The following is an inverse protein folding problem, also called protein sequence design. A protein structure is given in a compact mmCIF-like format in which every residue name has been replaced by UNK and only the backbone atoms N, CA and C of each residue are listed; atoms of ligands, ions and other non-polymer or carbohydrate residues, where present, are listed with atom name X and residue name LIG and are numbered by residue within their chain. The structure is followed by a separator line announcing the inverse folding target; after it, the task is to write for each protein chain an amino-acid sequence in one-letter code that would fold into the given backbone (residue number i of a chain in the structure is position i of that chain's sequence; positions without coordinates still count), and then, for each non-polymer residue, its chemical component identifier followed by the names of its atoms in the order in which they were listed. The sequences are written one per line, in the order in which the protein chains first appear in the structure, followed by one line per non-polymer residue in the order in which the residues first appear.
data_IF_614872224251
#
_entry.id   IF_614872224251
#
_cell.length_a   1.000
_cell.length_b   1.000
_cell.length_c   1.000
_cell.angle_alpha   90.00
_cell.angle_beta   90.00
_cell.angle_gamma   90.00
#
_symmetry.space_group_name_H-M   'P 1'
#
loop_
_entity.id
_entity.type
_entity.pdbx_description
1 polymer ?
#
# COMPACT_ATOMS: atom_id res chain seq x y z
N UNK A 1 15.77 -15.29 -30.73
CA UNK A 1 15.92 -13.82 -30.08
C UNK A 1 17.52 -14.60 -28.84
N UNK A 2 18.21 -13.66 -28.78
CA UNK A 2 18.90 -14.08 -27.96
C UNK A 2 18.23 -13.65 -26.14
N UNK A 3 18.53 -15.24 -25.41
CA UNK A 3 17.95 -14.64 -24.13
C UNK A 3 19.21 -13.71 -23.50
N UNK A 4 18.80 -12.91 -23.38
CA UNK A 4 19.01 -11.71 -22.03
C UNK A 4 19.19 -12.17 -21.54
N UNK A 5 19.88 -12.36 -20.46
CA UNK A 5 20.51 -13.34 -19.14
C UNK A 5 19.39 -12.09 -18.26
N UNK A 6 18.59 -12.39 -17.75
CA UNK A 6 17.34 -11.48 -16.95
C UNK A 6 18.82 -11.41 -15.68
N UNK A 7 18.69 -9.78 -15.46
CA UNK A 7 19.65 -9.54 -14.33
C UNK A 7 18.72 -10.10 -12.72
N UNK A 8 18.85 -10.86 -11.86
CA UNK A 8 18.39 -11.05 -10.61
C UNK A 8 18.09 -10.10 -9.86
N UNK A 9 16.85 -10.18 -9.04
CA UNK A 9 16.87 -9.02 -7.99
C UNK A 9 17.52 -9.11 -6.97
N UNK A 10 18.19 -9.74 -6.18
CA UNK A 10 19.56 -9.83 -5.96
C UNK A 10 20.35 -8.74 -6.82
N UNK A 11 20.92 -8.22 -7.95
CA UNK A 11 21.24 -7.56 -8.44
C UNK A 11 20.87 -6.14 -8.35
N UNK A 12 19.25 -6.06 -8.21
CA UNK A 12 18.52 -5.06 -8.32
C UNK A 12 17.63 -4.36 -6.93
N UNK A 13 18.29 -3.90 -6.17
CA UNK A 13 18.12 -3.80 -4.52
C UNK A 13 16.66 -3.23 -4.44
N UNK A 14 16.54 -1.69 -5.28
CA UNK A 14 15.36 -1.53 -5.50
C UNK A 14 14.25 -2.29 -5.57
N UNK A 15 14.02 -3.11 -6.69
CA UNK A 15 13.51 -4.04 -7.18
C UNK A 15 12.66 -5.05 -6.01
N UNK A 16 13.61 -5.69 -5.51
CA UNK A 16 13.55 -6.26 -4.44
C UNK A 16 13.52 -5.85 -3.04
N UNK A 17 13.15 -4.78 -3.00
CA UNK A 17 12.35 -4.10 -1.80
C UNK A 17 10.95 -3.98 -2.28
N UNK A 18 10.42 -3.87 -3.85
CA UNK A 18 9.15 -3.30 -4.47
C UNK A 18 8.74 -4.49 -4.11
N UNK A 19 9.57 -5.59 -4.95
CA UNK A 19 8.79 -7.28 -4.78
C UNK A 19 8.54 -7.66 -4.02
N UNK A 20 9.27 -7.80 -2.29
CA UNK A 20 9.18 -7.37 -0.98
C UNK A 20 7.55 -7.01 -0.52
N UNK A 21 7.93 -6.13 -1.03
CA UNK A 21 6.60 -5.31 -0.52
C UNK A 21 5.09 -5.74 -1.19
N UNK A 22 5.01 -5.94 -2.41
CA UNK A 22 4.23 -6.83 -2.95
C UNK A 22 3.57 -7.46 -2.27
N UNK A 23 4.94 -8.72 -2.20
CA UNK A 23 4.69 -9.71 -1.44
C UNK A 23 4.36 -10.19 -0.11
N UNK A 24 4.49 -9.10 0.07
CA UNK A 24 4.13 -9.02 2.12
C UNK A 24 2.82 -8.57 2.20
N UNK A 25 2.38 -7.00 1.31
CA UNK A 25 1.21 -6.83 1.40
C UNK A 25 -0.17 -7.25 0.81
N UNK A 26 0.04 -8.13 -0.31
CA UNK A 26 -0.70 -8.78 -1.00
C UNK A 26 -1.70 -9.89 -0.16
N UNK A 27 -1.27 -10.48 0.92
CA UNK A 27 -2.07 -11.17 1.92
C UNK A 27 -2.08 -10.32 3.37
N UNK A 28 -1.69 -9.41 3.36
CA UNK A 28 -1.90 -8.14 4.44
C UNK A 28 -3.39 -7.83 4.02
N UNK A 29 -3.29 -7.35 2.98
CA UNK A 29 -4.71 -6.45 2.40
C UNK A 29 -5.85 -7.78 1.84
N UNK A 30 -5.49 -9.41 1.34
CA UNK A 30 -6.50 -9.80 1.54
C UNK A 30 -7.13 -10.35 3.26
N UNK A 31 -6.33 -10.50 3.73
CA UNK A 31 -6.69 -11.05 5.33
C UNK A 31 -7.21 -10.05 6.13
N UNK A 32 -6.91 -8.91 5.74
CA UNK A 32 -7.09 -7.73 7.21
C UNK A 32 -8.19 -6.67 6.38
N UNK A 33 -7.61 -5.93 5.11
CA UNK A 33 -8.09 -4.51 4.79
C UNK A 33 -9.05 -5.01 3.94
N UNK A 34 -9.20 -6.10 3.07
CA UNK A 34 -10.73 -6.29 2.19
C UNK A 34 -11.63 -6.80 3.03
N UNK A 35 -11.41 -7.08 4.17
CA UNK A 35 -12.48 -7.78 4.92
C UNK A 35 -13.52 -6.51 5.68
N UNK A 36 -13.28 -5.44 5.22
CA UNK A 36 -14.37 -4.42 5.44
C UNK A 36 -15.27 -4.47 4.51
N UNK A 37 -14.86 -4.99 2.76
CA UNK A 37 -15.60 -5.10 2.06
C UNK A 37 -16.24 -6.78 1.83
N UNK A 38 -15.44 -7.33 2.21
CA UNK A 38 -16.09 -9.42 1.56
C UNK A 38 -17.78 -9.49 2.06
N UNK A 39 -18.76 -9.87 1.52
CA UNK A 39 -20.02 -10.20 2.12
C UNK A 39 -19.33 -11.05 2.85
N UNK A 40 -20.58 -11.21 4.37
CA UNK A 40 -19.98 -11.87 5.46
C UNK A 40 -19.84 -13.24 5.35
N UNK A 41 -20.97 -13.61 4.10
CA UNK A 41 -20.97 -15.46 4.23
C UNK A 41 -19.91 -15.71 3.06
N UNK A 42 -19.15 -14.59 2.23
CA UNK A 42 -17.74 -16.09 1.60
C UNK A 42 -16.76 -15.68 2.51
N UNK A 43 -16.64 -15.18 3.88
CA UNK A 43 -15.55 -15.12 4.93
C UNK A 43 -15.21 -16.60 6.17
N UNK A 44 -14.58 -17.50 5.51
CA UNK A 44 -14.58 -18.25 6.63
C UNK A 44 -14.24 -18.00 7.92
N UNK A 45 -14.54 -18.77 8.65
CA UNK A 45 -14.47 -18.03 10.11
C UNK A 45 -13.48 -17.75 10.82
N UNK A 46 -12.40 -18.74 10.58
CA UNK A 46 -11.07 -18.41 11.19
C UNK A 46 -10.83 -16.82 10.62
N UNK A 47 -11.29 -16.73 9.09
CA UNK A 47 -10.50 -15.61 8.82
C UNK A 47 -10.99 -14.03 9.20
N UNK A 48 -12.45 -14.52 9.39
CA UNK A 48 -13.48 -13.11 9.98
C UNK A 48 -12.86 -13.19 11.14
N UNK A 49 -12.05 -13.66 12.04
CA UNK A 49 -11.55 -13.03 13.17
C UNK A 49 -10.33 -12.41 12.96
N UNK A 50 -9.56 -12.67 12.27
CA UNK A 50 -7.97 -11.95 12.17
C UNK A 50 -8.11 -10.08 12.32
N UNK A 51 -9.10 -9.76 11.72
CA UNK A 51 -9.73 -8.17 11.84
C UNK A 51 -9.67 -7.79 13.24
N UNK A 52 -10.27 -8.78 14.26
CA UNK A 52 -11.06 -8.45 15.92
C UNK A 52 -9.47 -8.53 16.50
N UNK A 53 -8.46 -9.71 16.04
CA UNK A 53 -7.37 -9.83 16.46
C UNK A 53 -6.62 -8.83 16.35
N UNK A 54 -6.08 -8.29 15.44
CA UNK A 54 -5.56 -7.34 14.72
C UNK A 54 -6.11 -5.81 15.49
N UNK A 55 -7.00 -5.55 15.95
CA UNK A 55 -7.70 -4.46 16.13
C UNK A 55 -7.70 -4.88 17.98
N UNK A 56 -7.91 -5.94 18.23
CA UNK A 56 -7.28 -6.23 19.90
C UNK A 56 -5.93 -5.56 20.38
N UNK A 57 -4.83 -5.91 19.28
CA UNK A 57 -3.77 -5.46 19.69
C UNK A 57 -3.47 -4.04 18.87
N UNK A 58 -4.00 -3.39 18.28
CA UNK A 58 -3.14 -2.19 17.52
C UNK A 58 -4.12 -1.10 17.74
N UNK A 59 -5.30 -1.67 18.19
CA UNK A 59 -6.64 -0.45 18.52
C UNK A 59 -6.41 0.45 17.21
N UNK A 60 -6.39 -0.13 15.75
CA UNK A 60 -6.09 1.06 14.56
C UNK A 60 -7.36 1.45 14.49
N UNK A 61 -7.49 2.60 14.29
CA UNK A 61 -9.10 3.60 14.20
C UNK A 61 -9.13 3.32 13.23
N UNK A 62 -8.35 3.66 11.88
CA UNK A 62 -8.67 3.50 10.55
C UNK A 62 -9.32 2.33 10.05
N UNK A 63 -9.04 0.57 10.53
CA UNK A 63 -9.67 -0.48 9.90
C UNK A 63 -10.76 -0.41 10.76
N UNK A 64 -10.57 -0.49 12.34
CA UNK A 64 -11.52 -0.38 13.69
C UNK A 64 -12.76 0.78 13.34
N UNK A 65 -12.62 1.43 12.83
CA UNK A 65 -13.19 2.27 12.23
C UNK A 65 -14.08 2.16 10.99
N UNK A 66 -13.59 1.76 9.95
CA UNK A 66 -14.27 1.02 8.31
C UNK A 66 -15.08 -0.06 9.00
N UNK A 67 -14.64 -1.19 9.64
CA UNK A 67 -15.46 -2.44 9.80
C UNK A 67 -16.19 -2.08 11.40
N UNK A 68 -16.48 -1.24 11.66
CA UNK A 68 -17.77 -0.50 12.86
C UNK A 68 -17.51 -1.15 14.38
N UNK A 69 -15.77 -1.92 13.91
CA UNK A 69 -15.68 -2.07 15.67
C UNK A 69 -14.93 -1.31 16.24
N UNK A 70 -14.93 -0.27 16.10
CA UNK A 70 -14.80 0.86 17.21
C UNK A 70 -15.83 2.15 17.33
N UNK A 71 -16.84 2.09 16.41
CA UNK A 71 -17.97 2.51 16.06
C UNK A 71 -17.43 3.47 15.35
N UNK A 72 -18.59 4.36 15.18
CA UNK A 72 -18.76 5.32 14.12
C UNK A 72 -18.19 5.07 12.37
N UNK A 73 -18.80 3.92 11.65
CA UNK A 73 -18.23 3.31 10.98
C UNK A 73 -18.90 4.06 9.51
N UNK A 74 -19.65 5.25 9.36
CA UNK A 74 -20.00 5.97 8.51
C UNK A 74 -19.11 6.86 8.28
N UNK A 75 -18.32 7.42 9.54
CA UNK A 75 -17.07 8.84 9.46
C UNK A 75 -15.78 8.30 8.08
N UNK A 76 -15.82 6.70 8.27
CA UNK A 76 -14.74 6.17 7.51
C UNK A 76 -15.15 5.77 5.73
N UNK A 77 -16.12 6.17 5.61
CA UNK A 77 -16.48 6.15 4.26
C UNK A 77 -15.41 6.63 3.19
N UNK A 78 -14.59 7.31 3.64
CA UNK A 78 -13.69 7.76 2.68
C UNK A 78 -12.44 6.52 2.75
N UNK A 79 -12.33 6.40 3.82
CA UNK A 79 -11.23 5.36 3.96
C UNK A 79 -11.54 3.69 2.81
N UNK A 80 -12.99 3.10 3.19
CA UNK A 80 -13.71 2.17 2.01
C UNK A 80 -13.63 2.74 0.89
N UNK A 81 -13.34 4.14 0.25
CA UNK A 81 -13.02 4.27 -0.77
C UNK A 81 -11.33 3.68 -0.81
N UNK A 82 -10.62 3.70 -0.29
CA UNK A 82 -9.22 3.50 -0.46
C UNK A 82 -9.00 2.05 -0.54
N UNK A 83 -10.09 1.19 0.34
CA UNK A 83 -9.72 0.05 0.47
C UNK A 83 -10.37 -0.78 -0.61
N UNK A 84 -11.52 -0.17 -1.54
CA UNK A 84 -12.07 0.11 -2.85
C UNK A 84 -11.31 -0.27 -4.00
N UNK A 85 -10.62 1.01 -4.07
CA UNK A 85 -8.90 1.64 -4.65
C UNK A 85 -8.41 0.27 -4.96
N UNK A 86 -8.03 -0.37 -3.65
CA UNK A 86 -7.02 -1.42 -3.13
C UNK A 86 -7.16 -2.61 -3.93
N UNK A 87 -8.56 -2.83 -3.40
CA UNK A 87 -9.07 -3.99 -4.24
C UNK A 87 -8.89 -4.32 -5.83
N UNK A 88 -9.72 -3.20 -6.37
CA UNK A 88 -9.47 -2.92 -7.70
C UNK A 88 -8.50 -2.48 -8.42
N UNK A 89 -7.41 -1.45 -7.81
CA UNK A 89 -6.35 -1.57 -8.71
C UNK A 89 -5.32 -1.77 -7.98
N UNK A 90 -4.98 -1.71 -6.65
CA UNK A 90 -3.54 -2.07 -5.92
C UNK A 90 -3.17 -4.01 -6.40
N UNK A 91 -4.21 -4.41 -6.07
CA UNK A 91 -4.05 -5.97 -5.76
C UNK A 91 -3.34 -6.74 -7.55
N UNK A 92 -4.22 -6.35 -8.56
CA UNK A 92 -3.74 -6.44 -9.93
C UNK A 92 -2.11 -6.52 -10.16
N UNK A 93 -2.15 -5.13 -9.32
CA UNK A 93 -0.47 -3.96 -9.60
C UNK A 93 0.00 -4.69 -9.03
N UNK A 94 -0.12 -5.55 -7.75
CA UNK A 94 0.91 -6.39 -6.71
C UNK A 94 1.32 -7.95 -7.38
N UNK A 95 0.41 -8.52 -8.43
CA UNK A 95 -0.07 -9.36 -9.18
C UNK A 95 1.45 -9.07 -10.53
N UNK A 96 1.00 -8.06 -11.18
CA UNK A 96 1.77 -7.79 -12.25
C UNK A 96 2.80 -7.18 -12.53
N UNK A 97 2.83 -6.52 -10.75
CA UNK A 97 4.30 -5.55 -10.39
C UNK A 97 5.40 -7.06 -9.98
N UNK A 98 5.13 -7.91 -9.17
CA UNK A 98 6.06 -9.07 -8.70
C UNK A 98 6.36 -9.72 -9.96
N UNK A 99 5.56 -9.76 -10.71
CA UNK A 99 5.87 -11.22 -12.21
C UNK A 99 6.56 -9.78 -13.11
N UNK A 100 6.39 -8.21 -13.50
CA UNK A 100 7.69 -7.37 -14.02
C UNK A 100 8.54 -7.28 -13.44
N UNK A 101 8.87 -7.39 -12.07
CA UNK A 101 9.95 -6.57 -11.32
C UNK A 101 10.85 -8.06 -11.49
N UNK A 102 10.33 -9.47 -11.34
CA UNK A 102 10.80 -10.83 -11.18
C UNK A 102 11.18 -10.36 -12.62
N UNK A 103 10.49 -10.59 -13.96
CA UNK A 103 11.36 -10.86 -14.94
C UNK A 103 12.31 -9.54 -15.90
N UNK A 104 12.57 -9.20 -14.78
CA UNK A 104 13.22 -7.51 -15.75
C UNK A 104 12.40 -6.57 -16.26
N UNK A 105 11.29 -6.78 -16.55
CA UNK A 105 10.61 -6.03 -17.45
C UNK A 105 10.35 -4.71 -17.33
N UNK A 106 10.84 -3.98 -18.27
CA UNK A 106 10.65 -2.38 -18.54
C UNK A 106 9.27 -1.66 -18.68
N UNK A 107 8.30 -2.98 -19.00
CA UNK A 107 7.03 -2.38 -19.58
C UNK A 107 5.95 -2.12 -18.34
N UNK A 108 6.79 -2.35 -17.16
CA UNK A 108 5.99 -2.57 -15.98
C UNK A 108 6.12 -1.14 -15.38
N UNK A 109 7.10 -0.16 -15.99
CA UNK A 109 7.40 0.84 -15.09
C UNK A 109 6.48 2.22 -14.76
N UNK A 110 5.85 2.20 -15.86
CA UNK A 110 4.66 3.10 -15.84
C UNK A 110 3.15 2.47 -15.01
N UNK A 111 2.91 1.53 -14.81
CA UNK A 111 1.77 1.37 -14.05
C UNK A 111 2.46 0.99 -12.35
N UNK A 112 3.55 0.81 -12.28
CA UNK A 112 4.21 0.77 -10.99
C UNK A 112 4.29 2.40 -10.39
N UNK A 113 4.49 3.42 -11.56
CA UNK A 113 4.99 4.76 -11.25
C UNK A 113 3.24 5.23 -10.64
N UNK A 114 2.11 4.91 -11.53
CA UNK A 114 0.64 5.50 -10.79
C UNK A 114 0.72 4.47 -10.29
N UNK A 115 0.52 3.40 -9.79
CA UNK A 115 0.38 2.78 -8.48
C UNK A 115 1.25 3.25 -7.19
N UNK A 116 2.39 3.55 -6.93
CA UNK A 116 3.12 4.20 -6.05
C UNK A 116 2.80 5.45 -5.58
N UNK A 117 2.36 6.35 -6.70
CA UNK A 117 1.82 7.77 -6.85
C UNK A 117 0.43 7.96 -5.49
N UNK A 118 -0.58 6.88 -6.47
CA UNK A 118 -1.65 7.02 -5.57
C UNK A 118 -2.09 6.42 -4.26
N UNK A 119 -1.28 5.20 -3.98
CA UNK A 119 -0.74 4.17 -2.83
C UNK A 119 -0.17 5.59 -2.01
N UNK A 120 0.83 6.32 -2.34
CA UNK A 120 1.42 6.91 -1.46
C UNK A 120 0.56 8.53 -1.01
N UNK A 121 -0.63 8.75 -2.09
CA UNK A 121 -1.70 9.86 -1.87
C UNK A 121 -2.81 8.89 -1.20
N UNK A 122 -3.24 7.80 -1.05
CA UNK A 122 -3.88 7.44 0.14
C UNK A 122 -3.44 6.75 1.33
N UNK A 123 -1.93 6.61 1.17
CA UNK A 123 -1.51 6.18 2.89
C UNK A 123 -1.25 7.28 3.65
N UNK A 124 -1.17 9.02 3.30
CA UNK A 124 -0.82 10.11 3.55
C UNK A 124 -1.84 10.62 4.67
N UNK A 125 -3.51 10.43 4.70
CA UNK A 125 -4.40 10.74 4.93
C UNK A 125 -4.53 9.37 6.07
N UNK A 126 -4.01 8.54 6.45
CA UNK A 126 -3.69 7.59 7.30
C UNK A 126 -2.98 7.66 8.46
N UNK A 127 -1.80 8.16 7.84
CA UNK A 127 -0.42 8.32 8.94
C UNK A 127 -1.59 9.61 10.24
N UNK A 128 -1.85 10.38 9.16
CA UNK A 128 -2.25 11.78 9.96
C UNK A 128 -3.79 11.13 10.53
N UNK A 129 -4.37 10.25 10.73
CA UNK A 129 -5.64 10.01 11.61
C UNK A 129 -4.56 9.53 12.21
N UNK A 130 -3.41 8.23 12.22
CA UNK A 130 -3.06 7.95 13.30
C UNK A 130 -1.92 9.03 14.13
N UNK A 131 -1.96 9.89 13.70
CA UNK A 131 -0.94 11.10 14.27
C UNK A 131 -1.69 12.18 15.27
N UNK A 132 -2.93 12.83 14.60
CA UNK A 132 -4.04 12.83 15.19
C UNK A 132 -5.19 12.27 16.23
N UNK A 133 -5.03 10.80 16.48
CA UNK A 133 -6.11 10.23 17.06
C UNK A 133 -5.37 10.50 18.29
N UNK A 134 -6.47 10.46 19.52
CA UNK A 134 -6.41 10.93 20.77
C UNK A 134 -5.32 9.77 21.56
N UNK A 135 -4.52 10.18 22.31
CA UNK A 135 -3.52 9.12 23.29
C UNK A 135 -4.86 8.92 24.81
N UNK A 136 -5.08 7.92 24.76
CA UNK A 136 -6.03 7.14 25.86
C UNK A 136 -5.59 7.40 27.29
N UNK A 137 -6.42 8.07 27.56
CA UNK A 137 -6.90 8.81 28.82
C UNK A 137 -7.70 8.42 29.60
N UNK A 138 -8.20 9.03 30.98
CA UNK A 138 -9.08 9.00 31.29
C UNK A 138 -10.74 9.53 31.17
N UNK A 139 -10.63 11.03 30.40
CA UNK A 139 -10.97 11.39 29.90
C UNK A 139 -11.52 11.24 29.03
N UNK A 140 -10.86 10.34 27.73
CA UNK A 140 -10.79 10.09 26.57
C UNK A 140 -12.31 8.63 26.99
N UNK A 141 -11.59 7.64 27.62
CA UNK A 141 -12.59 7.00 27.92
C UNK A 141 -14.25 7.08 28.78
N UNK A 142 -14.01 8.10 29.66
CA UNK A 142 -15.08 8.54 30.01
C UNK A 142 -15.71 9.15 28.85
N UNK A 143 -15.21 10.19 28.17
CA UNK A 143 -16.20 10.18 26.50
C UNK A 143 -17.02 9.43 25.75
N UNK A 144 -16.12 8.28 25.67
CA UNK A 144 -16.09 6.92 24.47
C UNK A 144 -15.38 7.40 23.18
N UNK A 145 -14.65 8.36 23.24
CA UNK A 145 -13.88 8.93 22.25
C UNK A 145 -12.96 7.38 21.70
N UNK A 146 -12.49 7.43 20.48
CA UNK A 146 -11.88 6.34 19.99
C UNK A 146 -10.15 6.94 19.84
N UNK A 147 -9.35 6.63 21.06
CA UNK A 147 -8.22 6.67 21.53
C UNK A 147 -7.19 5.52 21.42
N UNK A 148 -5.78 6.25 21.12
CA UNK A 148 -4.61 4.52 21.60
C UNK A 148 -3.95 4.81 22.59
N UNK A 149 -3.09 3.89 22.88
CA UNK A 149 -1.85 4.07 23.66
C UNK A 149 -1.01 4.46 22.98
N UNK A 150 0.41 4.99 23.29
CA UNK A 150 1.64 5.34 23.02
C UNK A 150 1.82 3.86 22.37
N UNK A 151 2.45 3.05 22.80
CA UNK A 151 2.41 1.81 22.23
C UNK A 151 1.64 1.09 21.32
N UNK A 152 0.43 1.34 21.25
CA UNK A 152 -0.50 1.43 20.10
C UNK A 152 0.04 2.14 18.79
N UNK A 153 -0.07 3.33 19.29
CA UNK A 153 0.61 4.66 18.32
C UNK A 153 1.77 4.30 17.79
N UNK A 154 3.03 3.90 18.31
CA UNK A 154 4.34 3.50 17.92
C UNK A 154 4.18 1.99 17.16
N UNK A 155 3.57 1.01 17.31
CA UNK A 155 2.95 -0.13 16.30
C UNK A 155 2.26 0.09 15.32
N UNK A 156 1.59 1.12 15.18
CA UNK A 156 0.73 1.55 13.94
C UNK A 156 2.22 2.55 13.12
N UNK A 157 2.66 3.37 13.48
CA UNK A 157 3.82 4.53 12.86
C UNK A 157 4.31 3.53 12.39
N UNK A 158 4.80 2.60 13.23
CA UNK A 158 6.18 1.23 12.72
C UNK A 158 5.57 0.52 10.93
N UNK A 159 4.23 0.29 11.18
CA UNK A 159 3.53 -0.63 10.15
C UNK A 159 3.23 0.58 9.14
N UNK A 160 2.56 1.92 8.98
CA UNK A 160 2.17 2.87 7.69
C UNK A 160 3.30 3.84 7.66
N UNK A 161 4.44 3.85 8.55
CA UNK A 161 5.60 4.57 7.90
C UNK A 161 5.94 4.24 6.20
N UNK A 162 6.52 2.48 6.75
CA UNK A 162 6.90 2.07 5.66
C UNK A 162 5.91 2.60 4.58
N UNK A 163 4.71 2.05 4.81
CA UNK A 163 3.85 1.76 3.83
C UNK A 163 3.36 2.97 2.89
N UNK A 164 3.89 4.03 3.53
CA UNK A 164 4.13 5.56 2.74
C UNK A 164 5.75 5.49 2.43
N UNK A 165 6.60 5.25 2.87
CA UNK A 165 7.88 5.53 2.18
C UNK A 165 8.21 4.93 1.44
N UNK A 166 7.78 3.61 1.11
CA UNK A 166 8.58 3.19 0.13
C UNK A 166 7.62 2.94 -1.23
N UNK A 167 6.29 2.98 -1.28
CA UNK A 167 5.75 3.77 -2.62
C UNK A 167 6.15 5.03 -2.65
N UNK A 168 6.22 6.07 -2.04
CA UNK A 168 7.08 7.17 -2.18
C UNK A 168 8.34 6.92 -3.13
N UNK A 169 9.10 6.57 -2.73
CA UNK A 169 10.90 5.84 -2.96
C UNK A 169 9.95 5.37 -4.50
N UNK A 170 9.57 4.46 -4.42
CA UNK A 170 9.01 3.80 -5.79
C UNK A 170 8.69 4.83 -7.12
N UNK A 171 7.94 5.87 -6.37
CA UNK A 171 7.01 7.06 -7.41
C UNK A 171 8.23 7.81 -7.71
N UNK A 172 9.37 8.27 -6.82
CA UNK A 172 10.41 9.00 -7.53
C UNK A 172 11.65 7.98 -8.36
N UNK A 173 11.90 6.68 -7.79
CA UNK A 173 12.36 5.70 -8.61
C UNK A 173 12.12 5.34 -10.36
N UNK A 174 10.91 4.73 -10.23
CA UNK A 174 9.50 4.77 -11.64
C UNK A 174 9.54 6.04 -12.70
N UNK A 175 10.02 6.96 -11.80
CA UNK A 175 9.62 8.49 -12.79
C UNK A 175 11.00 9.08 -12.96
N UNK A 176 11.94 8.83 -12.49
CA UNK A 176 13.06 8.69 -13.22
C UNK A 176 13.69 7.60 -14.24
N UNK A 177 13.53 6.62 -13.80
CA UNK A 177 13.94 5.63 -15.01
C UNK A 177 12.83 5.80 -16.21
N UNK A 178 11.42 6.20 -16.03
CA UNK A 178 11.10 6.79 -17.45
C UNK A 178 11.40 7.47 -17.74
N UNK A 179 11.57 8.69 -17.38
CA UNK A 179 12.47 9.96 -17.74
C UNK A 179 13.69 9.58 -18.78
N UNK A 180 14.48 8.47 -18.00
CA UNK A 180 15.54 8.33 -18.71
C UNK A 180 15.34 7.53 -19.91
N UNK A 181 14.44 6.73 -20.22
CA UNK A 181 13.88 6.01 -21.64
C UNK A 181 13.33 7.06 -22.54
N UNK A 182 12.46 7.96 -21.63
CA UNK A 182 12.45 8.80 -22.92
C UNK A 182 13.07 9.55 -23.84
N UNK A 183 13.84 10.19 -22.63
CA UNK A 183 15.05 10.85 -22.89
C UNK A 183 16.10 10.26 -24.16
N UNK A 184 16.15 9.21 -23.78
CA UNK A 184 17.18 8.18 -24.91
C UNK A 184 16.42 8.20 -26.40
N UNK A 185 15.10 7.84 -26.08
CA UNK A 185 14.27 7.81 -27.14
C UNK A 185 14.17 9.03 -28.07
N UNK A 186 13.72 10.09 -27.18
CA UNK A 186 13.90 11.56 -28.24
C UNK A 186 15.08 12.20 -28.56
N UNK A 187 16.45 11.49 -28.24
CA UNK A 187 17.98 11.64 -28.59
C UNK A 187 17.55 10.95 -30.06
N UNK A 188 17.42 9.46 -29.98
CA UNK A 188 17.33 8.63 -31.56
C UNK A 188 16.42 9.22 -32.42
N UNK A 189 15.24 9.54 -31.98
CA UNK A 189 14.62 10.37 -32.79
C UNK A 189 15.11 11.77 -33.64
N UNK A 190 15.74 12.55 -33.25
CA UNK A 190 16.23 14.04 -33.28
C UNK A 190 17.76 13.53 -34.47
N UNK A 191 18.12 12.46 -33.77
CA UNK A 191 19.47 12.26 -34.96
C UNK A 191 19.02 11.41 -36.24
N UNK A 192 17.68 10.66 -36.36
CA UNK A 192 17.29 10.20 -37.01
C UNK A 192 16.61 11.46 -38.12
N UNK A 193 16.15 12.22 -37.82
CA UNK A 193 15.39 13.34 -38.49
C UNK A 193 16.79 14.29 -39.06
N UNK A 194 18.12 14.19 -38.95
CA UNK A 194 19.05 15.08 -39.25
C UNK A 194 19.93 13.93 -40.38
N UNK A 195 19.49 13.25 -40.52
CA UNK A 195 20.00 12.25 -41.87
C UNK A 195 18.75 12.21 -42.89
#
# INVERSE_FOLDING_TARGET
MPEMTRRPLSARPFDMVYFAFFMMHLPATLLVDLQALYPAHLVPPLIAKIPGFYISMSNDPLIGGAMGLLGKGDQFVWFKTFLLLEALFQIPVFVLGMRGLWKDSRSIYVLLLIYAASTTTTTLPCLSVILTTPLTSGETLAAGIVSISVEQRLLLLSSYIPFFLVPLMMTIDMAVRILRLVNAGVAVSLSQKQK
#
